data_IF_356836706487
#
_entry.id   IF_356836706487
#
_cell.length_a   1.000
_cell.length_b   1.000
_cell.length_c   1.000
_cell.angle_alpha   90.00
_cell.angle_beta   90.00
_cell.angle_gamma   90.00
#
_symmetry.space_group_name_H-M   'P 1'
#
loop_
_entity.id
_entity.type
_entity.pdbx_description
1 polymer ?
#
# COMPACT_ATOMS: atom_id res chain seq x y z
N UNK A 1 -25.04 -14.11 10.84
CA UNK A 1 -23.85 -14.24 11.04
C UNK A 1 -22.70 -12.44 10.48
N UNK A 2 -22.02 -11.89 11.18
CA UNK A 2 -21.13 -10.69 10.55
C UNK A 2 -19.72 -11.55 10.53
N UNK A 3 -19.43 -10.70 9.05
CA UNK A 3 -18.58 -10.82 8.70
C UNK A 3 -17.66 -9.76 8.42
N UNK A 4 -16.49 -9.26 9.15
CA UNK A 4 -15.84 -7.89 8.50
C UNK A 4 -14.69 -8.35 7.98
N UNK A 5 -14.01 -7.35 7.69
CA UNK A 5 -12.98 -7.15 6.51
C UNK A 5 -12.13 -6.18 6.79
N UNK A 6 -10.54 -6.43 6.32
CA UNK A 6 -9.20 -5.92 6.48
C UNK A 6 -8.77 -6.08 5.37
N UNK A 7 -8.42 -5.12 4.42
CA UNK A 7 -7.19 -4.60 3.65
C UNK A 7 -6.08 -5.28 3.63
N UNK A 8 -5.34 -6.43 3.10
CA UNK A 8 -3.81 -6.20 3.25
C UNK A 8 -2.98 -5.38 2.31
N UNK A 9 -2.07 -4.59 3.31
CA UNK A 9 -1.88 -3.30 2.75
C UNK A 9 -0.26 -3.22 2.84
N UNK A 10 0.46 -4.35 2.28
CA UNK A 10 2.09 -4.44 2.29
C UNK A 10 2.61 -3.41 1.48
N UNK A 11 1.98 -2.87 0.30
CA UNK A 11 2.55 -1.78 -0.51
C UNK A 11 2.98 -0.23 -0.36
N UNK A 12 3.00 0.25 -1.63
CA UNK A 12 3.07 1.58 -1.23
C UNK A 12 2.22 3.10 -1.14
N UNK A 13 2.33 3.77 -1.05
CA UNK A 13 1.25 5.18 -0.46
C UNK A 13 -0.09 4.94 -1.86
N UNK A 14 -0.07 4.74 -2.70
CA UNK A 14 -1.27 3.94 -3.80
C UNK A 14 -1.72 2.79 -2.82
N UNK A 15 -1.30 1.86 -2.35
CA UNK A 15 -2.23 0.56 -1.85
C UNK A 15 -3.20 1.13 -1.08
N UNK A 16 -2.69 2.01 0.46
CA UNK A 16 -2.64 2.40 1.43
C UNK A 16 -4.13 3.24 1.22
N UNK A 17 -3.81 4.53 0.56
CA UNK A 17 -5.16 5.36 -0.09
C UNK A 17 -6.57 4.74 -1.15
N UNK A 18 -5.73 3.50 -1.89
CA UNK A 18 -7.02 3.10 -2.57
C UNK A 18 -7.54 2.05 -1.24
N UNK A 19 -6.92 1.06 -0.94
CA UNK A 19 -7.61 0.62 0.82
C UNK A 19 -8.69 1.48 1.20
N UNK A 20 -8.15 2.66 2.10
CA UNK A 20 -8.49 3.65 2.90
C UNK A 20 -10.21 4.20 1.86
N UNK A 21 -10.35 4.22 0.51
CA UNK A 21 -11.65 4.61 -0.08
C UNK A 21 -12.42 3.57 0.13
N UNK A 22 -12.09 2.25 -0.11
CA UNK A 22 -12.83 0.43 -0.01
C UNK A 22 -13.34 0.86 2.04
N UNK A 23 -12.56 1.21 2.58
CA UNK A 23 -13.13 1.43 4.29
C UNK A 23 -13.82 2.30 4.17
N UNK A 24 -13.63 3.40 3.77
CA UNK A 24 -14.50 4.31 3.73
C UNK A 24 -16.15 3.87 3.40
N UNK A 25 -15.75 3.56 2.07
CA UNK A 25 -17.67 3.29 1.46
C UNK A 25 -18.12 1.83 2.34
N UNK A 26 -17.72 1.24 2.76
CA UNK A 26 -18.10 -0.06 3.38
C UNK A 26 -18.41 -0.06 4.64
N UNK A 27 -19.42 -0.62 5.01
CA UNK A 27 -20.14 -0.93 6.39
C UNK A 27 -19.10 -2.14 7.36
N UNK A 28 -18.85 -2.81 6.90
CA UNK A 28 -18.44 -4.24 7.22
C UNK A 28 -16.91 -4.14 7.30
N UNK A 29 -16.05 -3.07 7.58
CA UNK A 29 -14.71 -2.44 7.59
C UNK A 29 -14.12 -2.85 9.23
N UNK A 30 -13.21 -3.35 9.49
CA UNK A 30 -12.78 -3.42 10.66
C UNK A 30 -11.34 -2.80 11.19
N UNK A 31 -9.98 -2.49 10.38
CA UNK A 31 -8.96 -2.01 10.68
C UNK A 31 -8.04 -2.23 9.47
N UNK A 32 -7.29 -0.97 9.32
CA UNK A 32 -6.58 -0.81 7.79
C UNK A 32 -5.23 -1.19 8.43
N UNK A 33 -4.45 -2.08 7.35
CA UNK A 33 -3.11 -2.37 7.69
C UNK A 33 -2.47 -1.30 7.20
N UNK A 34 -1.56 -0.83 7.67
CA UNK A 34 -1.24 0.70 6.78
C UNK A 34 0.16 1.07 8.13
N UNK A 35 0.99 1.60 7.61
CA UNK A 35 1.72 2.99 8.16
C UNK A 35 2.47 3.58 7.25
N UNK A 36 3.52 4.49 7.82
CA UNK A 36 4.18 5.83 7.21
C UNK A 36 5.54 5.05 6.83
N UNK A 37 5.92 4.64 5.85
CA UNK A 37 7.17 4.25 5.34
C UNK A 37 7.99 5.67 4.96
N UNK A 38 9.48 5.65 5.31
CA UNK A 38 10.07 7.33 4.79
C UNK A 38 10.15 8.16 3.26
N UNK A 39 9.68 6.94 3.24
CA UNK A 39 10.09 7.02 1.57
C UNK A 39 9.07 7.58 0.50
N UNK A 40 7.53 7.06 1.05
CA UNK A 40 6.05 7.73 1.06
C UNK A 40 5.88 9.08 0.58
N UNK A 41 6.36 10.16 1.64
CA UNK A 41 6.35 11.62 1.27
C UNK A 41 7.74 11.61 0.35
N UNK A 42 8.52 11.17 -0.44
CA UNK A 42 9.69 11.58 -1.33
C UNK A 42 8.80 11.31 -2.16
N UNK A 43 8.02 10.50 -2.83
CA UNK A 43 7.26 9.64 -4.15
C UNK A 43 5.74 10.16 -4.06
N UNK A 44 5.07 11.42 -3.11
CA UNK A 44 3.72 11.89 -3.42
C UNK A 44 4.50 13.01 -3.73
N UNK A 45 3.31 13.71 -4.20
CA UNK A 45 2.77 15.02 -4.02
C UNK A 45 2.32 15.96 -2.89
N UNK A 46 3.38 16.48 -1.75
CA UNK A 46 2.81 17.04 -0.41
C UNK A 46 3.52 15.59 0.59
N UNK A 47 2.38 16.08 1.42
CA UNK A 47 2.96 15.18 2.47
C UNK A 47 1.45 13.54 2.87
N UNK A 48 2.22 12.61 3.16
CA UNK A 48 1.71 11.47 2.79
C UNK A 48 0.43 11.73 4.60
N UNK A 49 -0.70 11.09 4.39
CA UNK A 49 -1.29 10.83 5.66
C UNK A 49 -1.13 10.39 6.98
N UNK A 50 -1.01 11.31 7.82
CA UNK A 50 -0.11 10.81 9.48
C UNK A 50 -1.65 10.20 10.17
N UNK A 51 -0.79 9.17 11.00
CA UNK A 51 -1.68 8.24 11.51
C UNK A 51 -1.50 9.21 12.94
N UNK A 52 -3.02 9.84 13.64
CA UNK A 52 -3.49 10.83 14.61
C UNK A 52 -4.05 9.28 15.63
N UNK A 53 -3.33 9.21 16.68
CA UNK A 53 -4.29 8.39 17.54
C UNK A 53 -4.59 7.23 17.27
N UNK A 54 -3.90 6.62 15.87
CA UNK A 54 -4.08 5.00 15.84
C UNK A 54 -5.31 5.10 14.28
N UNK A 55 -5.15 5.90 14.30
CA UNK A 55 -6.24 6.16 12.50
C UNK A 55 -5.85 7.12 11.60
N UNK A 56 -6.48 6.78 10.33
CA UNK A 56 -5.94 7.60 9.38
C UNK A 56 -7.09 8.55 9.26
N UNK A 57 -7.00 9.88 8.72
CA UNK A 57 -8.05 10.83 8.30
C UNK A 57 -8.67 10.49 6.77
N UNK A 58 -9.74 10.76 6.51
CA UNK A 58 -10.33 10.52 5.56
C UNK A 58 -9.80 11.66 3.92
N UNK A 59 -9.17 10.65 3.21
CA UNK A 59 -8.64 11.60 1.80
C UNK A 59 -9.74 12.40 1.37
N UNK A 60 -9.46 13.80 1.22
CA UNK A 60 -10.23 15.12 0.95
C UNK A 60 -10.33 15.32 -0.61
N UNK A 61 -8.91 15.04 -0.65
CA UNK A 61 -8.74 15.79 -2.30
C UNK A 61 -9.37 14.40 -3.24
N UNK A 62 -9.15 14.99 -4.84
CA UNK A 62 -10.43 13.65 -5.74
C UNK A 62 -9.55 12.64 -6.15
N UNK A 63 -10.11 11.84 -6.48
CA UNK A 63 -9.66 10.34 -7.12
C UNK A 63 -9.37 9.82 -6.03
N UNK A 64 -7.98 9.13 -5.71
CA UNK A 64 -7.76 8.29 -4.31
C UNK A 64 -7.45 8.81 -3.26
N UNK A 65 -6.87 10.66 -3.51
CA UNK A 65 -6.79 11.01 -2.20
C UNK A 65 -5.14 11.64 -2.17
N UNK A 66 -3.98 11.52 -3.49
CA UNK A 66 -2.65 11.57 -3.52
C UNK A 66 -2.75 11.71 -4.64
N UNK A 67 -1.84 12.54 -5.28
CA UNK A 67 -0.60 12.59 -6.46
C UNK A 67 0.39 12.09 -6.11
N UNK A 68 0.81 10.89 -7.62
CA UNK A 68 2.36 10.66 -7.26
C UNK A 68 3.45 11.36 -8.35
N UNK A 69 4.53 11.77 -7.55
CA UNK A 69 5.66 12.74 -8.07
C UNK A 69 6.51 11.91 -9.20
N UNK A 70 6.10 12.37 -10.43
CA UNK A 70 6.54 11.39 -11.60
C UNK A 70 7.93 11.77 -11.89
N UNK A 71 8.78 12.84 -11.21
CA UNK A 71 9.92 13.11 -11.29
C UNK A 71 10.77 12.35 -10.40
N UNK A 72 10.59 12.02 -8.80
CA UNK A 72 11.30 10.77 -8.26
C UNK A 72 10.63 9.46 -8.92
N UNK A 73 9.62 8.98 -9.55
CA UNK A 73 9.43 7.85 -10.18
C UNK A 73 10.15 8.05 -11.52
N UNK A 74 10.61 8.65 -12.16
CA UNK A 74 11.98 8.32 -13.33
C UNK A 74 13.32 8.10 -12.99
N UNK A 75 13.60 8.82 -11.91
CA UNK A 75 14.70 8.91 -11.25
C UNK A 75 14.66 7.35 -10.39
N UNK A 76 13.76 6.81 -10.10
CA UNK A 76 13.59 5.66 -9.27
C UNK A 76 13.28 4.41 -10.35
N UNK A 77 13.50 3.94 -11.59
CA UNK A 77 12.86 2.91 -12.55
C UNK A 77 12.83 1.89 -11.34
N UNK A 78 12.08 0.73 -11.86
CA UNK A 78 11.91 -0.73 -11.28
C UNK A 78 12.97 -1.37 -11.69
N UNK A 79 13.77 -1.66 -11.25
CA UNK A 79 14.87 -2.65 -11.30
C UNK A 79 14.65 -4.13 -11.49
N UNK A 80 14.77 -4.57 -12.55
CA UNK A 80 14.04 -5.60 -13.05
C UNK A 80 14.34 -6.62 -11.55
N UNK A 81 13.39 -7.56 -10.77
CA UNK A 81 13.42 -8.19 -9.56
C UNK A 81 14.79 -9.08 -9.58
N UNK A 82 16.11 -9.16 -8.80
CA UNK A 82 16.34 -10.13 -7.86
C UNK A 82 14.64 -10.40 -7.04
N UNK A 83 14.40 -11.43 -7.23
CA UNK A 83 12.79 -12.46 -6.52
C UNK A 83 13.51 -11.82 -5.18
N UNK A 84 12.37 -11.34 -4.66
CA UNK A 84 12.59 -11.14 -2.71
C UNK A 84 13.80 -12.10 -2.22
N UNK A 85 14.70 -11.77 -1.75
CA UNK A 85 15.98 -12.22 -1.23
C UNK A 85 14.74 -12.58 0.30
N UNK A 86 14.32 -13.64 0.33
CA UNK A 86 13.49 -13.97 1.41
C UNK A 86 12.41 -14.46 1.82
N UNK A 87 11.47 -14.72 0.21
CA UNK A 87 9.90 -15.54 0.25
C UNK A 87 10.33 -16.58 -0.69
N UNK A 88 10.82 -16.62 -2.12
CA UNK A 88 10.71 -17.32 -3.21
C UNK A 88 11.98 -18.63 -3.01
N UNK A 89 13.24 -17.66 -3.05
CA UNK A 89 14.19 -18.96 -3.80
C UNK A 89 15.42 -20.19 -2.67
N UNK A 90 14.89 -19.15 -0.73
CA UNK A 90 15.44 -20.18 0.22
C UNK A 90 14.55 -21.40 0.86
N UNK A 91 12.98 -20.84 0.52
CA UNK A 91 12.34 -21.73 1.83
C UNK A 91 12.01 -23.07 0.92
N UNK A 92 12.06 -24.38 1.40
CA UNK A 92 11.86 -25.62 0.75
C UNK A 92 10.44 -25.70 0.47
N UNK A 93 9.21 -24.64 0.48
CA UNK A 93 8.09 -24.19 0.34
C UNK A 93 7.89 -23.19 -0.41
N UNK A 94 7.42 -24.21 -1.64
CA UNK A 94 7.11 -22.38 -2.76
C UNK A 94 5.46 -22.09 -2.44
N UNK A 95 5.43 -20.93 -2.53
CA UNK A 95 4.24 -20.09 -2.20
C UNK A 95 3.22 -20.66 -3.31
N UNK A 96 2.38 -20.44 -3.33
CA UNK A 96 0.95 -20.85 -3.75
C UNK A 96 0.48 -19.46 -4.86
N UNK A 97 1.23 -18.24 -4.05
CA UNK A 97 1.12 -17.11 -4.59
C UNK A 97 2.07 -16.49 -5.09
N UNK A 98 3.38 -17.43 -5.28
CA UNK A 98 4.53 -17.09 -6.15
C UNK A 98 4.25 -17.29 -7.13
N UNK A 99 3.82 -15.29 -7.88
CA UNK A 99 3.58 -15.35 -9.44
C UNK A 99 4.43 -14.55 -9.96
N UNK A 100 5.62 -15.78 -10.35
CA UNK A 100 6.63 -16.12 -11.48
C UNK A 100 5.73 -14.76 -12.59
N UNK A 101 5.55 -13.87 -12.69
CA UNK A 101 5.18 -12.91 -13.49
C UNK A 101 6.41 -12.77 -14.95
N UNK A 102 6.42 -13.61 -15.81
CA UNK A 102 7.38 -14.03 -17.03
C UNK A 102 7.08 -12.66 -18.01
#
# INVERSE_FOLDING_TARGET
YYVGFQPHNPYGPVNTMAAIQVDVCTTNFMIQEGGHAPWFDQVIVGEFPRQKDGYFDIPAAPGIGIEMNEEVLRENPPVARRGAEGYSRQAPWRSKQDTEWV
#
